data_IF_212151494008
#
_entry.id   IF_212151494008
#
_cell.length_a   1.000
_cell.length_b   1.000
_cell.length_c   1.000
_cell.angle_alpha   90.00
_cell.angle_beta   90.00
_cell.angle_gamma   90.00
#
_symmetry.space_group_name_H-M   'P 1'
#
loop_
_entity.id
_entity.type
_entity.pdbx_description
1 polymer ?
#
# COMPACT_ATOMS: atom_id res chain seq x y z
N UNK A 1 -15.62 34.64 -11.95
CA UNK A 1 -14.68 33.28 -12.47
C UNK A 1 -13.45 33.88 -12.41
N UNK A 2 -13.30 34.53 -10.48
CA UNK A 2 -12.12 35.45 -10.10
C UNK A 2 -11.33 34.43 -9.29
N UNK A 3 -10.33 34.31 -9.48
CA UNK A 3 -8.95 34.48 -8.22
C UNK A 3 -9.54 33.52 -7.18
N UNK A 4 -9.54 32.39 -7.39
CA UNK A 4 -8.84 31.32 -6.13
C UNK A 4 -7.23 31.75 -5.74
N UNK A 5 -7.16 32.33 -4.92
CA UNK A 5 -5.87 32.99 -4.87
C UNK A 5 -5.33 32.10 -4.04
N UNK A 6 -4.35 31.52 -4.15
CA UNK A 6 -3.23 30.98 -3.44
C UNK A 6 -3.17 31.47 -2.05
N UNK A 7 -3.72 30.39 -1.58
CA UNK A 7 -3.49 30.44 -0.28
C UNK A 7 -2.49 28.94 -0.12
N UNK A 8 -1.56 29.26 -0.81
CA UNK A 8 -0.37 28.62 -0.66
C UNK A 8 0.11 29.06 0.97
N UNK A 9 -0.27 29.36 1.91
CA UNK A 9 0.09 29.91 3.62
C UNK A 9 1.13 29.11 3.25
N UNK A 10 2.62 29.27 3.83
CA UNK A 10 3.74 28.77 3.70
C UNK A 10 3.39 27.94 4.89
N UNK A 11 3.71 26.34 4.08
CA UNK A 11 3.47 24.94 4.91
C UNK A 11 4.50 25.40 6.37
N UNK A 12 3.86 25.94 7.32
CA UNK A 12 4.27 25.59 8.74
C UNK A 12 4.91 24.89 9.37
N UNK A 13 6.02 24.96 9.11
CA UNK A 13 7.26 23.61 9.04
C UNK A 13 6.46 22.31 10.20
N UNK A 14 5.64 21.48 9.45
CA UNK A 14 4.89 20.71 10.14
C UNK A 14 6.29 20.24 11.49
N UNK A 15 5.53 20.76 13.10
CA UNK A 15 6.78 20.67 14.23
C UNK A 15 7.10 19.65 13.74
N UNK A 16 8.27 19.19 14.03
CA UNK A 16 9.00 18.07 13.81
C UNK A 16 8.88 17.10 14.45
N UNK A 17 8.62 16.24 13.13
CA UNK A 17 7.81 14.84 13.31
C UNK A 17 8.31 14.13 14.44
N UNK A 18 7.70 13.82 15.66
CA UNK A 18 8.08 13.60 16.50
C UNK A 18 9.45 12.77 16.70
N UNK A 19 9.91 12.85 17.49
CA UNK A 19 11.22 12.04 17.54
C UNK A 19 11.17 10.53 17.19
N UNK A 20 11.57 9.62 16.17
CA UNK A 20 11.23 8.20 15.90
C UNK A 20 11.51 7.69 17.20
N UNK A 21 10.93 7.37 18.10
CA UNK A 21 10.54 6.53 19.21
C UNK A 21 10.13 4.93 18.87
N UNK A 22 10.27 4.45 19.67
CA UNK A 22 9.61 3.04 19.71
C UNK A 22 8.09 3.30 19.34
N UNK A 23 7.76 2.76 18.19
CA UNK A 23 6.25 2.36 18.15
C UNK A 23 5.38 2.10 19.63
N UNK A 24 4.79 2.95 19.54
CA UNK A 24 4.07 3.08 20.73
C UNK A 24 2.49 3.71 20.35
N UNK A 25 1.43 2.65 21.01
CA UNK A 25 -0.14 2.93 20.06
C UNK A 25 -0.57 4.44 20.16
N UNK A 26 -0.47 5.22 21.29
CA UNK A 26 -0.28 6.54 21.17
C UNK A 26 0.32 7.06 20.01
N UNK A 27 1.73 7.39 19.36
CA UNK A 27 2.05 8.28 18.88
C UNK A 27 1.75 7.85 17.40
N UNK A 28 1.04 6.09 17.24
CA UNK A 28 0.95 5.83 15.91
C UNK A 28 -0.39 6.33 15.73
N UNK A 29 -1.34 7.06 16.77
CA UNK A 29 -2.65 7.04 16.90
C UNK A 29 -2.98 8.63 16.78
N UNK A 30 -1.78 9.21 17.42
CA UNK A 30 -1.33 10.89 17.15
C UNK A 30 -1.00 11.02 16.20
N UNK A 31 -0.06 10.28 15.16
CA UNK A 31 0.31 10.95 13.79
C UNK A 31 -0.97 10.27 12.99
N UNK A 32 -1.30 9.53 12.91
CA UNK A 32 -2.15 8.87 11.76
C UNK A 32 -4.08 10.08 12.33
N UNK A 33 -4.12 10.78 13.46
CA UNK A 33 -4.90 11.82 13.37
C UNK A 33 -4.57 13.16 13.03
N UNK A 34 -2.94 13.23 13.02
CA UNK A 34 -2.63 14.67 12.35
C UNK A 34 -2.72 14.25 10.57
N UNK A 35 -2.29 13.45 10.08
CA UNK A 35 -2.53 12.61 9.14
C UNK A 35 -4.03 13.08 8.32
N UNK A 36 -4.74 12.00 9.00
CA UNK A 36 -6.16 12.57 8.84
C UNK A 36 -6.70 14.31 8.74
N UNK A 37 -5.85 14.96 9.45
CA UNK A 37 -6.12 16.41 9.64
C UNK A 37 -5.94 17.01 8.76
N UNK A 38 -4.85 16.85 8.33
CA UNK A 38 -4.36 18.02 6.81
C UNK A 38 -4.68 17.28 5.78
N UNK A 39 -5.07 15.93 5.74
CA UNK A 39 -5.56 15.48 4.22
C UNK A 39 -7.17 14.91 4.27
N UNK A 40 -7.87 15.37 5.23
CA UNK A 40 -9.10 14.74 5.51
C UNK A 40 -9.81 14.43 4.23
N UNK A 41 -10.06 15.46 3.49
CA UNK A 41 -10.98 15.40 2.03
C UNK A 41 -10.67 14.33 1.27
N UNK A 42 -9.38 14.10 0.89
CA UNK A 42 -8.54 13.45 0.01
C UNK A 42 -8.84 12.07 0.93
N UNK A 43 -8.88 11.48 2.02
CA UNK A 43 -8.69 10.44 2.59
C UNK A 43 -9.72 9.89 2.68
N UNK A 44 -10.90 10.30 2.81
CA UNK A 44 -12.76 10.76 2.70
C UNK A 44 -12.95 10.22 1.20
N UNK A 45 -12.31 10.98 0.48
CA UNK A 45 -12.62 10.52 -1.04
C UNK A 45 -12.54 9.10 -1.19
N UNK A 46 -10.90 9.10 -1.04
CA UNK A 46 -10.79 7.63 -1.22
C UNK A 46 -11.30 6.40 -0.66
N UNK A 47 -12.18 6.25 0.85
CA UNK A 47 -13.01 5.70 1.76
C UNK A 47 -14.49 5.70 0.89
N UNK A 48 -14.97 6.74 0.53
CA UNK A 48 -15.75 6.54 -0.48
C UNK A 48 -15.63 5.96 -2.12
N UNK A 49 -15.06 6.33 -2.68
CA UNK A 49 -14.61 5.73 -3.70
C UNK A 49 -14.57 4.25 -3.43
N UNK A 50 -13.99 3.30 -2.47
CA UNK A 50 -13.28 2.20 -2.46
C UNK A 50 -14.45 1.97 -2.11
N UNK A 51 -15.78 2.10 -1.14
CA UNK A 51 -16.91 1.95 -0.79
C UNK A 51 -17.66 1.50 -2.12
N UNK A 52 -17.64 2.43 -2.57
CA UNK A 52 -18.99 2.80 -4.16
C UNK A 52 -18.29 1.51 -4.85
N UNK A 53 -17.22 1.48 -5.47
CA UNK A 53 -16.40 0.18 -6.35
C UNK A 53 -16.93 -1.41 -5.54
N UNK A 54 -16.67 -1.52 -4.33
CA UNK A 54 -16.59 -2.26 -3.69
C UNK A 54 -18.12 -3.00 -3.39
N UNK A 55 -18.99 -1.76 -3.82
CA UNK A 55 -20.62 -1.89 -3.99
C UNK A 55 -20.78 -2.44 -5.19
N UNK A 56 -20.63 -2.08 -5.74
CA UNK A 56 -21.19 -1.96 -7.26
C UNK A 56 -20.56 -3.27 -8.02
N UNK A 57 -19.21 -3.51 -8.04
CA UNK A 57 -18.18 -4.71 -8.33
C UNK A 57 -19.17 -5.72 -7.70
N UNK A 58 -18.62 -5.83 -6.09
CA UNK A 58 -18.72 -7.00 -5.01
C UNK A 58 -20.64 -7.61 -5.86
N UNK A 59 -21.59 -6.86 -5.56
CA UNK A 59 -22.71 -7.34 -6.16
C UNK A 59 -22.71 -7.57 -7.68
N UNK A 60 -22.28 -7.27 -8.63
CA UNK A 60 -21.77 -7.88 -10.03
C UNK A 60 -21.18 -9.69 -9.56
N UNK A 61 -20.01 -9.61 -9.23
CA UNK A 61 -19.11 -10.98 -8.95
C UNK A 61 -20.19 -11.98 -8.31
N UNK A 62 -20.60 -11.24 -7.15
CA UNK A 62 -21.45 -12.08 -6.51
C UNK A 62 -22.41 -12.97 -6.97
N UNK A 63 -23.33 -11.99 -7.98
CA UNK A 63 -23.69 -12.86 -9.10
C UNK A 63 -23.48 -13.60 -10.43
N UNK A 64 -22.44 -13.43 -10.53
CA UNK A 64 -21.50 -13.95 -11.62
C UNK A 64 -21.33 -15.28 -10.83
N UNK A 65 -20.71 -15.37 -9.91
CA UNK A 65 -20.00 -16.70 -8.62
C UNK A 65 -21.45 -17.61 -8.59
N UNK A 66 -22.91 -16.79 -8.36
CA UNK A 66 -23.55 -17.41 -7.98
C UNK A 66 -24.62 -18.20 -9.27
N UNK A 67 -24.26 -17.08 -10.26
CA UNK A 67 -25.04 -17.71 -11.70
C UNK A 67 -23.98 -19.13 -12.19
N UNK A 68 -22.47 -19.03 -12.53
CA UNK A 68 -22.33 -20.12 -12.38
C UNK A 68 -22.17 -20.94 -11.91
N UNK A 69 -21.58 -21.07 -10.32
CA UNK A 69 -21.53 -22.14 -9.13
C UNK A 69 -22.37 -22.53 -8.30
N UNK A 70 -23.69 -21.45 -8.38
CA UNK A 70 -24.73 -22.08 -7.49
C UNK A 70 -24.78 -20.85 -6.17
N UNK A 71 -25.50 -20.91 -5.42
CA UNK A 71 -25.81 -20.03 -4.37
C UNK A 71 -24.38 -21.01 -3.29
N UNK A 72 -24.30 -22.09 -3.20
CA UNK A 72 -24.42 -23.02 -2.33
C UNK A 72 -22.51 -23.48 -2.85
N UNK A 73 -21.77 -22.84 -3.33
CA UNK A 73 -20.89 -23.48 -3.90
C UNK A 73 -19.74 -22.95 -2.73
N UNK A 74 -18.99 -23.36 -2.14
CA UNK A 74 -17.61 -23.21 -1.21
C UNK A 74 -16.74 -22.42 -1.62
N UNK A 75 -16.50 -22.40 -2.83
CA UNK A 75 -14.97 -22.11 -3.47
C UNK A 75 -15.96 -20.37 -4.38
N UNK A 76 -15.10 -19.43 -4.48
CA UNK A 76 -16.15 -18.15 -5.34
C UNK A 76 -14.88 -17.64 -6.14
N UNK A 77 -14.85 -18.26 -7.11
CA UNK A 77 -13.34 -18.03 -8.18
C UNK A 77 -13.29 -16.67 -8.34
N UNK A 78 -14.33 -15.81 -8.63
CA UNK A 78 -14.82 -14.84 -9.39
C UNK A 78 -14.42 -13.84 -7.89
N UNK A 79 -14.67 -14.14 -6.99
CA UNK A 79 -14.46 -12.94 -5.77
C UNK A 79 -12.85 -13.09 -5.33
N UNK A 80 -12.44 -14.53 -5.70
CA UNK A 80 -10.97 -14.54 -5.26
C UNK A 80 -10.04 -13.90 -6.25
N UNK A 81 -10.64 -13.60 -7.48
CA UNK A 81 -9.81 -13.16 -8.76
C UNK A 81 -9.69 -12.29 -8.74
N UNK A 82 -10.40 -11.77 -8.11
CA UNK A 82 -11.05 -9.63 -8.23
C UNK A 82 -10.40 -9.49 -6.75
N UNK A 83 -10.20 -9.81 -5.66
CA UNK A 83 -9.49 -9.47 -4.82
C UNK A 83 -8.28 -9.42 -4.87
N UNK A 84 -7.51 -10.42 -5.75
CA UNK A 84 -6.22 -10.69 -6.11
C UNK A 84 -6.18 -9.63 -6.67
N UNK A 85 -6.70 -9.67 -8.35
CA UNK A 85 -6.61 -8.43 -9.38
C UNK A 85 -6.90 -6.88 -8.90
N UNK A 86 -7.48 -6.29 -8.57
CA UNK A 86 -8.46 -5.20 -8.53
C UNK A 86 -8.18 -4.82 -6.78
N UNK A 87 -8.79 -5.89 -5.46
CA UNK A 87 -8.43 -4.98 -5.01
C UNK A 87 -7.14 -4.79 -3.88
N UNK A 88 -6.39 -5.84 -4.26
CA UNK A 88 -4.98 -6.06 -3.51
C UNK A 88 -4.03 -4.44 -3.70
N UNK A 89 -4.14 -4.47 -5.34
CA UNK A 89 -3.33 -2.77 -6.21
C UNK A 89 -4.04 -1.44 -5.42
N UNK A 90 -5.63 -1.91 -5.12
CA UNK A 90 -6.39 -0.70 -5.40
C UNK A 90 -5.94 -0.18 -3.92
N UNK A 91 -6.02 -1.18 -2.91
CA UNK A 91 -6.21 -1.02 -1.16
C UNK A 91 -4.69 -0.41 -0.93
N UNK A 92 -3.42 -0.56 -1.39
CA UNK A 92 -2.71 0.27 -1.23
C UNK A 92 -2.48 1.86 -1.39
N UNK A 93 -3.02 2.20 -2.79
CA UNK A 93 -3.47 3.46 -3.00
C UNK A 93 -3.73 4.47 -1.69
N UNK A 94 -4.50 4.49 -1.05
CA UNK A 94 -5.07 5.18 0.24
C UNK A 94 -4.08 5.23 1.18
N UNK A 95 -3.32 4.44 1.45
CA UNK A 95 -2.38 3.97 2.23
C UNK A 95 -1.27 4.58 1.55
N UNK A 96 -0.36 4.64 0.58
CA UNK A 96 0.57 5.37 0.22
C UNK A 96 0.13 6.70 0.07
N UNK A 97 -0.93 7.51 -0.36
CA UNK A 97 -1.28 8.91 0.10
C UNK A 97 -1.20 9.36 1.80
N UNK A 98 -1.55 8.32 2.32
CA UNK A 98 -1.33 9.10 3.74
C UNK A 98 0.01 8.93 4.33
N UNK A 99 0.90 8.04 3.28
CA UNK A 99 2.43 7.84 3.63
C UNK A 99 2.86 9.42 2.93
N UNK A 100 2.30 9.98 2.24
CA UNK A 100 2.89 10.96 1.62
C UNK A 100 2.88 12.18 2.16
N UNK A 101 1.73 12.02 2.81
CA UNK A 101 0.65 13.11 3.54
C UNK A 101 1.82 13.11 5.16
N UNK A 102 2.14 11.92 5.78
CA UNK A 102 2.95 11.94 6.70
C UNK A 102 4.37 12.13 6.50
N UNK A 103 5.05 11.86 5.61
CA UNK A 103 6.12 12.42 4.70
C UNK A 103 6.44 13.85 4.46
N UNK A 104 5.39 14.91 4.32
CA UNK A 104 4.99 16.40 4.95
C UNK A 104 4.98 16.50 3.23
N UNK A 105 4.39 15.61 2.39
CA UNK A 105 4.41 15.63 0.49
C UNK A 105 3.53 15.86 0.35
N UNK A 106 3.22 16.71 -1.07
CA UNK A 106 1.62 16.71 -1.64
C UNK A 106 1.18 15.60 -2.26
N UNK A 107 0.19 15.09 -1.48
CA UNK A 107 -0.63 13.95 -2.28
C UNK A 107 -1.91 14.29 -2.85
N UNK A 108 -1.77 13.17 -4.15
CA UNK A 108 -2.66 13.57 -5.14
C UNK A 108 -3.90 12.68 -5.38
N UNK A 109 -4.84 12.57 -5.62
CA UNK A 109 -5.82 11.82 -5.82
C UNK A 109 -5.75 10.78 -7.02
N UNK A 110 -4.97 10.64 -7.70
CA UNK A 110 -4.60 10.01 -8.71
C UNK A 110 -3.69 9.13 -8.50
N UNK A 111 -2.75 9.03 -7.09
CA UNK A 111 -2.13 8.17 -6.35
C UNK A 111 -2.52 6.74 -6.19
N UNK A 112 -4.12 7.19 -5.59
CA UNK A 112 -4.82 6.25 -5.96
C UNK A 112 -4.82 4.49 -6.42
N UNK A 113 -4.17 5.08 -7.40
CA UNK A 113 -3.54 4.01 -8.09
C UNK A 113 -2.60 3.52 -8.64
N UNK A 114 -1.55 4.04 -7.38
CA UNK A 114 -0.26 3.63 -6.82
C UNK A 114 0.22 1.92 -7.51
N UNK A 115 -0.67 1.37 -6.53
CA UNK A 115 -0.29 -0.45 -6.86
C UNK A 115 -1.05 -1.17 -8.26
N UNK A 116 -1.12 -0.27 -9.15
CA UNK A 116 -1.51 -0.46 -10.66
C UNK A 116 0.00 -0.31 -11.20
N UNK A 117 0.50 0.44 -10.96
CA UNK A 117 1.98 1.01 -11.79
C UNK A 117 2.76 0.18 -11.22
N UNK A 118 2.73 -0.84 -10.17
CA UNK A 118 3.67 -2.37 -10.07
C UNK A 118 2.44 -3.74 -10.18
N UNK A 119 1.63 -3.83 -10.50
CA UNK A 119 0.56 -4.31 -10.77
C UNK A 119 1.01 -6.01 -10.91
N UNK A 120 1.55 -6.36 -12.04
CA UNK A 120 2.24 -7.91 -11.81
C UNK A 120 3.06 -8.04 -10.49
N UNK A 121 4.05 -7.40 -9.58
CA UNK A 121 4.47 -7.24 -8.68
C UNK A 121 3.34 -8.00 -7.22
N UNK A 122 2.89 -6.62 -7.26
CA UNK A 122 1.49 -6.65 -6.06
C UNK A 122 0.68 -7.42 -6.10
N UNK A 123 0.70 -8.00 -7.78
CA UNK A 123 -0.42 -9.09 -7.48
C UNK A 123 0.10 -10.13 -7.33
N UNK A 124 1.22 -10.75 -7.71
CA UNK A 124 2.69 -11.98 -7.31
C UNK A 124 2.24 -12.28 -5.59
N UNK A 125 2.47 -11.01 -5.11
CA UNK A 125 3.19 -10.84 -3.76
C UNK A 125 1.17 -11.18 -2.72
N UNK A 126 0.43 -11.05 -3.66
CA UNK A 126 -1.38 -10.87 -3.07
C UNK A 126 -1.15 -12.76 -3.54
N UNK A 127 -0.57 -13.38 -4.55
CA UNK A 127 -0.87 -14.32 -4.76
C UNK A 127 -0.36 -15.72 -3.91
N UNK A 128 0.90 -14.94 -3.22
CA UNK A 128 1.49 -15.71 -2.59
C UNK A 128 1.09 -16.41 -1.30
N UNK A 129 0.50 -14.55 -1.05
CA UNK A 129 0.05 -14.60 0.98
C UNK A 129 -1.74 -15.00 0.99
N UNK A 130 -2.30 -15.44 -0.32
CA UNK A 130 -3.60 -16.21 -0.39
C UNK A 130 -3.59 -17.11 -0.66
N UNK A 131 -2.10 -17.86 -1.18
CA UNK A 131 -1.93 -19.43 -1.72
C UNK A 131 -1.55 -19.88 -0.03
N UNK A 132 -0.66 -19.03 0.97
CA UNK A 132 -0.28 -19.07 2.16
C UNK A 132 -1.25 -19.49 3.12
N UNK A 133 -2.36 -18.79 3.20
CA UNK A 133 -3.25 -18.29 3.87
C UNK A 133 -4.67 -19.92 3.43
N UNK A 134 -4.91 -19.95 2.40
CA UNK A 134 -5.54 -21.39 1.54
C UNK A 134 -4.73 -22.29 2.20
N UNK A 135 -3.45 -22.50 2.31
CA UNK A 135 -2.64 -23.38 2.83
C UNK A 135 -2.78 -23.97 4.39
N UNK A 136 -2.96 -22.79 4.87
CA UNK A 136 -3.02 -22.41 6.42
C UNK A 136 -4.87 -23.34 7.09
N UNK A 137 -5.83 -23.14 5.66
CA UNK A 137 -6.62 -23.68 6.64
C UNK A 137 -7.36 -24.97 5.95
N UNK A 138 -6.48 -25.87 5.11
CA UNK A 138 -6.53 -27.22 4.86
C UNK A 138 -6.86 -27.71 6.34
N UNK A 139 -5.53 -27.57 7.29
CA UNK A 139 -5.86 -28.82 8.51
C UNK A 139 -6.54 -28.29 9.04
N UNK A 140 -7.24 -27.08 8.88
CA UNK A 140 -8.87 -26.62 9.88
C UNK A 140 -9.84 -27.60 9.28
N UNK A 141 -9.77 -27.69 7.94
CA UNK A 141 -11.03 -28.20 7.00
C UNK A 141 -11.07 -29.90 7.45
N UNK A 142 -9.61 -30.65 7.79
CA UNK A 142 -9.49 -31.93 8.53
C UNK A 142 -9.93 -31.82 9.63
N UNK A 143 -9.63 -30.90 10.81
CA UNK A 143 -9.99 -31.18 11.87
C UNK A 143 -11.54 -30.67 11.91
N UNK A 144 -12.47 -29.94 11.63
CA UNK A 144 -14.12 -29.64 11.54
C UNK A 144 -14.38 -31.06 11.04
N UNK A 145 -14.05 -32.15 10.05
CA UNK A 145 -14.44 -33.03 9.73
C UNK A 145 -14.45 -34.14 10.84
N UNK A 146 -13.13 -34.13 11.01
CA UNK A 146 -12.65 -34.92 12.54
C UNK A 146 -13.69 -34.56 13.51
N UNK A 147 -13.74 -34.09 14.26
CA UNK A 147 -14.54 -33.06 14.72
C UNK A 147 -16.18 -33.60 14.74
N UNK A 148 -16.67 -33.23 13.74
CA UNK A 148 -18.38 -33.70 13.24
C UNK A 148 -18.31 -35.44 13.78
N UNK A 149 -17.33 -36.02 13.10
CA UNK A 149 -17.69 -37.47 13.54
C UNK A 149 -17.54 -38.23 14.90
N UNK A 150 -16.67 -37.28 15.32
CA UNK A 150 -16.81 -37.96 17.26
C UNK A 150 -17.22 -37.44 18.54
N UNK A 151 -18.83 -36.64 17.73
CA UNK A 151 -19.69 -35.56 18.87
C UNK A 151 -20.69 -36.21 18.80
N UNK A 152 -20.64 -37.54 18.72
CA UNK A 152 -22.13 -38.06 19.38
C UNK A 152 -22.27 -38.57 20.92
N UNK A 153 -21.46 -37.67 21.34
CA UNK A 153 -21.85 -37.53 22.87
C UNK A 153 -21.60 -36.46 24.16
N UNK A 154 -20.71 -35.02 23.45
CA UNK A 154 -20.44 -34.04 23.78
C UNK A 154 -19.98 -33.14 23.54
N UNK A 155 -21.63 -32.56 23.23
CA UNK A 155 -21.97 -31.19 22.37
C UNK A 155 -21.11 -30.03 23.21
N UNK A 156 -20.62 -29.98 24.39
CA UNK A 156 -20.34 -28.70 25.04
C UNK A 156 -18.62 -28.57 24.95
N UNK A 157 -17.80 -29.47 25.01
CA UNK A 157 -16.35 -30.14 24.24
C UNK A 157 -15.90 -29.51 23.45
N UNK A 158 -16.94 -30.23 22.13
CA UNK A 158 -17.09 -29.84 20.93
C UNK A 158 -17.06 -28.36 20.31
N UNK A 159 -17.65 -27.61 20.98
CA UNK A 159 -18.26 -26.46 20.90
C UNK A 159 -16.73 -25.63 21.52
N UNK A 160 -16.50 -25.89 22.43
CA UNK A 160 -15.15 -25.11 22.91
C UNK A 160 -13.99 -25.28 22.23
N UNK A 161 -13.84 -26.71 21.60
CA UNK A 161 -12.83 -26.72 20.42
C UNK A 161 -12.70 -26.22 19.42
N UNK A 162 -14.10 -26.14 19.03
CA UNK A 162 -14.20 -25.38 17.54
C UNK A 162 -14.08 -23.65 17.99
N UNK A 163 -14.67 -23.46 19.31
CA UNK A 163 -14.14 -21.94 19.99
C UNK A 163 -12.71 -21.57 20.02
N UNK A 164 -11.98 -22.64 20.36
CA UNK A 164 -10.43 -22.00 20.61
C UNK A 164 -9.66 -22.41 19.02
N UNK A 165 -9.87 -23.09 18.36
CA UNK A 165 -9.65 -23.63 17.03
C UNK A 165 -9.71 -22.10 16.42
N UNK A 166 -11.30 -21.93 15.91
CA UNK A 166 -11.38 -20.19 14.86
C UNK A 166 -10.71 -19.36 15.43
N UNK A 167 -11.15 -18.66 16.62
CA UNK A 167 -9.69 -17.98 17.27
C UNK A 167 -8.37 -17.71 17.26
N UNK A 168 -7.84 -19.22 17.52
CA UNK A 168 -6.73 -19.53 17.39
C UNK A 168 -6.32 -18.86 16.39
N UNK A 169 -7.01 -19.69 14.80
CA UNK A 169 -6.75 -19.07 13.61
C UNK A 169 -6.80 -18.08 13.11
N UNK A 170 -7.74 -17.30 13.31
CA UNK A 170 -8.12 -15.76 13.39
C UNK A 170 -6.96 -15.11 13.83
N UNK A 171 -6.21 -15.47 14.82
CA UNK A 171 -5.57 -14.59 15.49
C UNK A 171 -4.04 -14.70 15.15
N UNK A 172 -4.04 -16.05 14.43
CA UNK A 172 -2.32 -16.32 13.47
C UNK A 172 -2.56 -15.63 12.21
N UNK A 173 -3.61 -15.94 11.41
CA UNK A 173 -4.52 -15.13 10.85
C UNK A 173 -3.83 -13.65 10.37
N UNK A 174 -4.33 -13.33 11.59
CA UNK A 174 -4.15 -11.72 12.01
C UNK A 174 -3.01 -11.22 12.17
N UNK A 175 -2.27 -12.27 12.83
CA UNK A 175 -0.54 -12.15 13.01
C UNK A 175 0.42 -11.85 11.82
N UNK A 176 -0.06 -12.96 10.73
CA UNK A 176 0.59 -13.12 9.75
C UNK A 176 0.64 -12.45 9.01
N UNK A 177 -0.91 -11.52 8.60
CA UNK A 177 -1.67 -10.71 7.81
C UNK A 177 -1.10 -9.28 8.13
N UNK A 178 -0.56 -9.04 9.26
CA UNK A 178 -0.20 -7.85 9.60
C UNK A 178 1.20 -7.84 9.29
N UNK A 179 1.88 -8.74 9.37
CA UNK A 179 3.47 -8.65 9.05
C UNK A 179 3.97 -8.79 7.63
N UNK A 180 3.39 -9.07 6.97
CA UNK A 180 3.03 -9.59 5.43
C UNK A 180 2.37 -8.16 4.44
N UNK A 181 1.50 -7.75 5.16
CA UNK A 181 0.67 -6.50 4.66
C UNK A 181 1.66 -5.32 4.28
N UNK A 182 2.41 -5.05 4.62
CA UNK A 182 3.64 -3.88 4.30
C UNK A 182 4.49 -4.35 2.93
N UNK A 183 4.18 -5.56 2.82
CA UNK A 183 5.25 -6.39 1.84
C UNK A 183 4.52 -5.68 0.22
N UNK A 184 3.41 -5.30 0.05
CA UNK A 184 2.55 -4.34 -1.10
C UNK A 184 3.03 -3.44 -0.98
N UNK A 185 2.81 -2.69 0.06
CA UNK A 185 3.35 -1.30 0.09
C UNK A 185 5.12 -1.06 -0.23
N UNK A 186 5.84 -1.79 0.45
CA UNK A 186 7.05 -2.04 0.10
C UNK A 186 7.40 -1.83 -1.48
N UNK A 187 6.30 -3.12 -2.11
CA UNK A 187 6.73 -2.92 -3.46
C UNK A 187 6.40 -1.55 -4.20
N UNK A 188 5.32 -1.22 -3.83
CA UNK A 188 4.17 0.00 -4.54
C UNK A 188 5.07 1.24 -4.44
N UNK A 189 5.73 1.62 -3.33
CA UNK A 189 6.01 2.53 -2.95
C UNK A 189 7.40 3.01 -4.06
N UNK A 190 7.14 4.29 -4.89
CA UNK A 190 7.94 4.80 -5.86
C UNK A 190 9.49 5.16 -5.10
N UNK A 191 9.68 5.82 -4.18
CA UNK A 191 10.28 6.33 -2.74
C UNK A 191 11.24 5.41 -1.94
N UNK A 192 10.49 4.18 -1.86
CA UNK A 192 11.39 3.17 -1.49
C UNK A 192 12.32 1.98 -2.13
N UNK A 193 13.12 1.41 -1.82
CA UNK A 193 13.63 0.32 -2.68
C UNK A 193 12.33 -0.49 -3.65
N UNK A 194 12.82 -0.74 -4.94
CA UNK A 194 12.34 -1.29 -5.95
C UNK A 194 12.28 -2.74 -5.87
N UNK A 195 11.67 -3.64 -4.27
CA UNK A 195 12.00 -4.64 -4.28
C UNK A 195 11.30 -5.62 -5.27
N UNK A 196 11.43 -6.62 -5.41
CA UNK A 196 10.79 -7.54 -6.49
C UNK A 196 9.93 -7.91 -5.25
N UNK A 197 9.10 -8.76 -5.48
CA UNK A 197 8.19 -9.94 -4.63
C UNK A 197 8.62 -10.53 -3.37
N UNK A 198 9.52 -11.18 -3.97
CA UNK A 198 9.52 -12.42 -2.88
C UNK A 198 11.00 -11.06 -1.64
N UNK A 199 11.61 -10.19 -2.30
CA UNK A 199 12.46 -9.38 -1.64
C UNK A 199 11.38 -8.59 -0.25
N UNK A 200 10.45 -7.76 -0.98
CA UNK A 200 9.44 -7.25 -0.41
C UNK A 200 8.29 -8.03 0.61
N UNK A 201 8.53 -9.36 0.61
CA UNK A 201 8.05 -10.46 1.53
C UNK A 201 9.24 -10.32 2.71
N UNK A 202 10.00 -10.84 1.82
CA UNK A 202 11.25 -11.37 3.38
C UNK A 202 11.82 -9.51 3.99
N UNK A 203 11.85 -8.67 3.36
CA UNK A 203 11.96 -7.25 4.01
C UNK A 203 10.80 -6.85 4.87
N UNK A 204 9.25 -7.30 4.86
CA UNK A 204 8.33 -7.00 5.88
C UNK A 204 8.46 -7.73 6.75
N UNK A 205 8.56 -9.19 6.65
CA UNK A 205 9.37 -9.35 8.01
C UNK A 205 10.08 -9.10 8.22
N UNK A 206 11.20 -8.82 7.77
CA UNK A 206 12.04 -8.34 8.85
C UNK A 206 12.20 -6.87 9.43
N UNK A 207 11.42 -5.89 8.83
CA UNK A 207 10.85 -4.87 9.24
C UNK A 207 10.39 -4.96 10.99
N UNK A 208 9.28 -5.83 10.40
CA UNK A 208 8.16 -6.10 11.36
C UNK A 208 8.91 -6.70 12.79
N UNK A 209 9.93 -7.67 12.56
CA UNK A 209 10.21 -8.55 13.35
C UNK A 209 10.88 -7.91 14.96
N UNK A 210 10.52 -6.30 15.08
CA UNK A 210 10.76 -6.31 16.46
C UNK A 210 9.76 -5.65 16.95
N UNK A 211 8.92 -5.23 16.26
CA UNK A 211 7.59 -4.71 16.69
C UNK A 211 6.04 -5.31 16.20
N UNK A 212 6.08 -6.67 15.62
CA UNK A 212 4.96 -7.73 15.74
C UNK A 212 3.56 -7.78 16.60
N UNK A 213 4.21 -8.22 17.94
CA UNK A 213 3.03 -7.87 18.46
C UNK A 213 2.55 -6.90 18.68
N UNK A 214 3.31 -5.19 18.57
CA UNK A 214 2.46 -4.30 19.03
C UNK A 214 1.56 -3.87 17.55
N UNK A 215 2.20 -4.00 16.30
CA UNK A 215 1.72 -4.15 15.60
C UNK A 215 0.04 -5.23 15.39
N UNK A 216 0.11 -6.27 16.12
CA UNK A 216 -1.03 -6.74 16.26
C UNK A 216 -1.84 -6.16 17.24
N UNK A 217 -1.47 -5.59 18.09
CA UNK A 217 -2.62 -5.00 18.92
C UNK A 217 -3.14 -3.63 18.52
N UNK A 218 -2.29 -2.96 17.61
CA UNK A 218 -3.01 -1.77 16.89
C UNK A 218 -3.75 -2.37 15.89
N UNK A 219 -3.56 -3.32 15.57
CA UNK A 219 -4.48 -3.96 13.78
C UNK A 219 -5.55 -4.21 14.78
N UNK A 220 -5.60 -4.94 15.74
CA UNK A 220 -6.96 -5.27 16.67
C UNK A 220 -7.48 -4.21 17.14
N UNK A 221 -7.18 -2.94 17.57
CA UNK A 221 -8.04 -1.82 18.16
C UNK A 221 -8.00 -0.95 16.45
N UNK A 222 -7.63 -0.93 15.46
CA UNK A 222 -7.77 -0.22 14.26
C UNK A 222 -9.40 -1.09 13.93
N UNK A 223 -9.13 -2.45 13.89
CA UNK A 223 -10.07 -3.77 13.61
C UNK A 223 -11.39 -3.13 14.11
N UNK A 224 -11.49 -2.59 15.76
CA UNK A 224 -12.70 -2.57 16.33
C UNK A 224 -13.04 -1.16 16.36
N UNK A 225 -12.31 -0.48 16.08
CA UNK A 225 -12.87 1.30 15.65
C UNK A 225 -13.94 0.91 14.24
N UNK A 226 -12.90 0.56 13.14
CA UNK A 226 -13.85 0.17 12.06
C UNK A 226 -15.20 -0.51 12.22
N UNK A 227 -14.75 -1.40 13.26
CA UNK A 227 -16.30 -2.58 13.03
C UNK A 227 -17.41 -1.90 14.62
N UNK A 228 -16.42 -0.66 15.52
CA UNK A 228 -17.63 -0.07 16.03
C UNK A 228 -18.33 1.43 14.74
N UNK A 229 -17.49 1.84 14.30
CA UNK A 229 -18.13 2.91 12.96
C UNK A 229 -18.63 2.44 11.89
N UNK A 230 -18.50 0.82 11.62
CA UNK A 230 -19.53 0.30 10.44
C UNK A 230 -21.19 -0.09 11.52
N UNK A 231 -20.62 -0.37 12.72
CA UNK A 231 -22.25 -0.51 13.41
C UNK A 231 -22.87 0.67 13.17
N UNK A 232 -22.12 1.79 13.72
CA UNK A 232 -22.67 3.14 13.71
C UNK A 232 -23.24 3.87 12.25
N UNK A 233 -23.32 2.81 11.34
CA UNK A 233 -23.83 3.01 10.35
C UNK A 233 -22.39 3.93 8.93
N UNK A 234 -22.94 3.57 7.50
CA UNK A 234 -21.87 3.67 6.70
C UNK A 234 -21.30 5.32 6.76
N UNK A 235 -21.90 6.05 7.50
CA UNK A 235 -21.48 7.57 7.06
C UNK A 235 -20.38 7.58 8.24
N UNK A 236 -20.21 7.59 9.39
CA UNK A 236 -19.31 7.51 10.23
C UNK A 236 -18.43 6.35 9.91
N UNK A 237 -18.34 4.85 9.19
CA UNK A 237 -17.30 4.55 8.23
C UNK A 237 -16.74 5.27 7.47
N UNK A 238 -17.21 5.98 6.37
CA UNK A 238 -16.69 6.61 5.36
C UNK A 238 -15.95 8.04 5.86
N UNK A 239 -16.67 8.57 6.81
CA UNK A 239 -15.76 9.87 7.23
C UNK A 239 -14.69 10.00 8.46
N UNK A 240 -14.57 8.85 8.68
CA UNK A 240 -13.92 8.69 9.86
C UNK A 240 -13.08 7.61 10.17
N UNK A 241 -13.99 6.07 10.09
CA UNK A 241 -13.32 4.67 10.01
C UNK A 241 -12.16 4.43 9.20
N UNK A 242 -12.64 4.07 8.08
CA UNK A 242 -11.27 3.79 6.84
C UNK A 242 -10.35 5.27 6.66
N UNK A 243 -10.94 6.18 6.09
CA UNK A 243 -9.48 6.86 6.98
C UNK A 243 -8.43 7.33 7.91
N UNK A 244 -9.35 6.55 8.94
CA UNK A 244 -8.13 6.72 9.93
C UNK A 244 -7.46 5.62 10.14
N UNK A 245 -7.74 4.49 9.67
CA UNK A 245 -7.58 3.21 9.54
C UNK A 245 -5.96 3.25 8.05
N UNK A 246 -6.44 4.04 7.03
CA UNK A 246 -5.60 4.60 6.31
C UNK A 246 -4.26 5.36 6.46
N UNK A 247 -5.09 6.33 7.32
CA UNK A 247 -3.43 6.78 8.44
C UNK A 247 -3.05 6.43 8.86
N UNK A 248 -3.85 6.00 9.87
CA UNK A 248 -2.77 4.50 10.78
C UNK A 248 -1.66 3.29 10.17
N UNK A 249 -2.63 3.06 8.94
CA UNK A 249 -1.23 2.09 8.41
C UNK A 249 -0.14 2.86 7.48
N UNK A 250 -0.53 3.89 7.11
CA UNK A 250 0.05 4.78 6.37
C UNK A 250 1.36 5.36 7.27
N UNK A 251 1.25 5.78 8.69
CA UNK A 251 1.71 6.44 9.52
C UNK A 251 2.91 5.18 9.95
N UNK A 252 2.43 3.98 10.18
CA UNK A 252 3.04 3.00 10.69
C UNK A 252 4.35 2.31 9.88
N UNK A 253 3.43 2.42 8.45
CA UNK A 253 4.83 2.00 7.48
C UNK A 253 5.75 2.76 7.30
N UNK A 254 5.68 4.31 7.16
CA UNK A 254 6.42 5.33 7.32
C UNK A 254 7.89 5.09 8.68
N UNK A 255 7.26 4.91 9.64
CA UNK A 255 7.52 4.98 10.82
C UNK A 255 8.99 3.47 10.94
N UNK A 256 7.98 2.38 10.58
CA UNK A 256 8.90 1.29 10.15
C UNK A 256 9.90 0.68 9.22
N UNK A 257 9.85 1.76 7.83
CA UNK A 257 10.71 2.06 6.78
C UNK A 257 12.21 2.43 7.64
N UNK A 258 11.74 4.24 8.25
CA UNK A 258 12.48 5.12 8.82
C UNK A 258 13.16 4.22 9.68
N UNK A 259 12.71 3.27 10.18
CA UNK A 259 13.52 2.64 11.52
C UNK A 259 14.45 1.67 10.76
N UNK A 260 14.11 0.77 9.81
CA UNK A 260 14.66 -0.17 9.07
C UNK A 260 16.42 0.40 8.93
N UNK A 261 16.52 1.74 8.43
CA UNK A 261 17.38 2.59 8.34
C UNK A 261 17.43 2.92 6.69
N UNK A 262 16.16 2.17 6.05
CA UNK A 262 15.91 2.96 4.19
C UNK A 262 15.84 4.57 3.85
N UNK A 263 17.01 4.99 4.08
CA UNK A 263 16.45 6.44 3.29
C UNK A 263 16.71 6.49 1.83
N UNK A 264 15.79 7.04 1.50
CA UNK A 264 15.75 7.36 -0.24
C UNK A 264 16.73 9.02 0.06
N UNK A 265 17.83 9.20 -0.47
CA UNK A 265 18.62 10.17 -0.45
C UNK A 265 17.85 11.22 -1.46
N UNK A 266 17.10 10.77 -2.06
CA UNK A 266 16.13 11.95 -2.75
C UNK A 266 16.07 13.32 -1.90
N UNK A 267 16.26 14.73 -2.17
CA UNK A 267 16.22 15.43 -1.38
C UNK A 267 17.04 15.85 0.23
N UNK A 268 17.47 14.96 0.62
CA UNK A 268 18.16 15.04 1.76
C UNK A 268 19.92 14.79 1.58
N UNK A 269 20.10 16.33 1.92
CA UNK A 269 21.77 16.12 2.22
C UNK A 269 22.14 15.77 3.33
N UNK A 270 21.78 15.57 4.56
CA UNK A 270 21.70 14.76 5.48
C UNK A 270 21.00 13.83 6.29
N UNK A 271 21.68 13.04 6.89
CA UNK A 271 20.72 11.54 7.25
C UNK A 271 19.88 12.12 8.58
N UNK A 272 18.57 11.88 8.37
CA UNK A 272 17.38 11.96 8.65
C UNK A 272 17.35 11.73 10.42
N UNK A 273 18.34 10.86 10.92
CA UNK A 273 18.45 10.14 12.26
C UNK A 273 19.37 11.04 12.82
N UNK A 274 20.43 11.16 12.06
CA UNK A 274 21.69 11.82 12.99
C UNK A 274 22.39 12.92 12.60
N UNK A 275 22.04 13.45 11.63
CA UNK A 275 22.27 15.01 10.96
C UNK A 275 23.61 14.46 10.41
N UNK A 276 23.91 13.31 10.01
CA UNK A 276 25.19 13.03 9.30
C UNK A 276 24.99 13.29 7.97
N UNK A 277 26.33 14.38 7.39
CA UNK A 277 26.52 14.63 6.10
C UNK A 277 25.96 13.36 4.99
N UNK A 278 25.57 13.06 4.05
CA UNK A 278 25.14 12.16 3.21
C UNK A 278 26.08 12.49 2.18
N UNK A 279 26.23 13.54 1.52
CA UNK A 279 27.04 14.18 0.49
C UNK A 279 28.10 12.98 0.11
N UNK A 280 28.98 13.03 0.70
CA UNK A 280 30.36 12.75 0.30
C UNK A 280 30.13 10.71 1.17
N UNK A 281 28.66 10.13 1.12
CA UNK A 281 29.29 8.86 1.33
C UNK A 281 29.36 8.15 0.13
N UNK A 282 30.78 7.28 0.43
CA UNK A 282 31.03 6.55 -0.31
C UNK A 282 30.20 4.63 -0.10
N UNK A 283 29.40 5.01 0.92
CA UNK A 283 28.81 3.60 1.65
C UNK A 283 27.34 3.74 1.44
N UNK A 284 26.78 2.54 1.28
CA UNK A 284 25.30 2.86 1.28
C UNK A 284 24.80 2.34 2.92
N UNK A 285 25.45 2.77 3.23
CA UNK A 285 25.05 2.23 5.21
C UNK A 285 25.35 4.06 5.74
N UNK A 286 24.93 5.01 6.21
CA UNK A 286 25.51 5.98 7.20
C UNK A 286 26.20 5.38 8.18
N UNK A 287 27.61 6.01 8.62
CA UNK A 287 28.52 5.54 9.07
C UNK A 287 27.91 5.77 11.15
N UNK A 288 27.18 6.96 11.09
CA UNK A 288 27.18 7.25 12.23
C UNK A 288 25.93 6.14 13.19
N UNK A 289 24.96 5.85 11.86
CA UNK A 289 23.33 5.61 12.59
C UNK A 289 23.29 4.19 12.33
N UNK A 290 23.78 3.82 10.81
CA UNK A 290 24.30 2.38 10.39
C UNK A 290 22.95 2.18 9.06
N UNK A 291 22.04 3.68 9.13
CA UNK A 291 21.13 3.70 8.04
C UNK A 291 21.43 2.84 7.00
N UNK A 292 20.57 2.08 5.83
CA UNK A 292 20.76 1.86 4.49
C UNK A 292 20.30 3.33 3.58
N UNK A 293 21.55 3.82 2.91
CA UNK A 293 21.32 5.31 2.27
C UNK A 293 21.05 4.56 0.92
N UNK A 294 20.25 4.75 0.15
CA UNK A 294 19.34 3.80 -0.86
C UNK A 294 19.94 5.44 -1.88
N UNK A 295 20.58 5.81 -2.53
CA UNK A 295 21.08 6.58 -3.74
C UNK A 295 20.26 6.20 -4.75
N UNK A 296 19.54 6.98 -5.39
CA UNK A 296 19.09 6.69 -7.13
C UNK A 296 20.02 6.48 -7.71
N UNK A 297 20.08 5.30 -8.14
CA UNK A 297 21.26 4.47 -9.34
C UNK A 297 20.93 5.59 -10.28
N UNK A 298 22.05 7.02 -10.14
CA UNK A 298 22.22 8.17 -11.05
C UNK A 298 22.35 6.97 -12.40
N UNK A 299 21.30 7.43 -13.23
CA UNK A 299 21.47 5.97 -14.88
C UNK A 299 22.93 6.88 -15.21
N UNK A 300 23.76 5.79 -15.50
CA UNK A 300 25.17 5.85 -15.68
C UNK A 300 25.08 6.62 -17.18
N UNK A 301 25.24 8.17 -17.47
CA UNK A 301 25.00 8.86 -17.70
C UNK A 301 26.86 8.94 -18.44
N UNK A 302 27.41 8.14 -18.38
CA UNK A 302 28.81 7.72 -18.79
C UNK A 302 28.56 6.87 -19.79
N UNK A 303 27.82 5.47 -19.47
CA UNK A 303 27.59 4.97 -20.91
C UNK A 303 26.86 5.57 -21.99
N UNK A 304 26.96 7.17 -22.18
CA UNK A 304 26.65 7.34 -23.67
C UNK A 304 27.56 6.12 -24.42
N UNK A 305 27.29 5.56 -25.45
CA UNK A 305 27.57 4.78 -26.38
C UNK A 305 28.77 6.40 -26.41
N UNK A 306 29.77 6.37 -27.08
CA UNK A 306 30.54 7.01 -27.87
C UNK A 306 29.76 7.09 -29.22
N UNK A 307 29.51 8.22 -29.51
CA UNK A 307 28.60 8.50 -30.70
C UNK A 307 29.26 7.96 -31.68
N UNK A 308 28.53 7.32 -32.26
CA UNK A 308 29.05 6.06 -33.59
C UNK A 308 29.82 6.93 -34.39
N UNK A 309 31.12 6.84 -34.92
CA UNK A 309 31.76 7.83 -35.97
C UNK A 309 30.57 8.21 -36.73
N UNK A 310 30.53 9.62 -37.14
CA UNK A 310 29.89 9.75 -38.09
C UNK A 310 30.39 9.12 -39.45
N UNK A 311 30.17 8.34 -39.67
CA UNK A 311 30.42 7.27 -41.09
C UNK A 311 29.24 8.10 -42.02
N UNK A 312 29.71 9.07 -42.36
CA UNK A 312 29.47 9.51 -43.61
C UNK A 312 27.83 8.59 -44.41
N UNK A 313 26.68 9.08 -43.60
CA UNK A 313 25.44 8.84 -44.54
C UNK A 313 24.76 10.24 -44.97
N UNK A 314 25.80 10.98 -45.91
CA UNK A 314 25.36 12.25 -46.65
C UNK A 314 25.44 11.07 -48.12
N UNK A 315 23.85 11.11 -48.79
CA UNK A 315 24.00 11.85 -50.19
C UNK A 315 22.55 10.96 -50.76
N UNK A 316 21.66 10.37 -49.92
CA UNK A 316 20.77 9.55 -50.84
C UNK A 316 19.19 10.20 -49.96
N UNK A 317 19.10 11.69 -49.88
CA UNK A 317 17.91 11.92 -49.53
C UNK A 317 17.17 11.85 -50.42
N UNK A 318 15.76 11.49 -51.08
CA UNK A 318 15.01 11.79 -52.01
C UNK A 318 14.58 13.19 -51.82
N UNK A 319 14.40 13.97 -53.34
CA UNK A 319 13.69 15.37 -52.91
C UNK A 319 12.59 15.34 -53.11
N UNK A 320 11.87 15.66 -51.32
CA UNK A 320 10.36 15.49 -51.43
C UNK A 320 9.79 17.21 -52.04
N UNK A 321 8.86 16.89 -52.81
CA UNK A 321 8.31 17.97 -53.53
C UNK A 321 7.17 19.08 -51.94
N UNK A 322 8.14 19.91 -51.88
CA UNK A 322 7.27 21.28 -50.90
C UNK A 322 6.23 21.03 -51.68
N UNK A 323 4.44 20.56 -51.04
CA UNK A 323 3.42 20.83 -50.77
C UNK A 323 3.13 22.41 -50.18
N UNK A 324 2.79 23.53 -51.63
CA UNK A 324 2.41 23.96 -51.11
C UNK A 324 1.64 24.12 -50.74
N UNK A 325 1.02 24.84 -49.13
CA UNK A 325 -0.47 24.56 -48.08
C UNK A 325 -1.02 25.82 -48.52
N UNK A 326 -1.63 25.96 -49.50
CA UNK A 326 -2.48 27.32 -49.70
C UNK A 326 -3.47 27.59 -48.40
N UNK A 327 -3.24 28.73 -47.87
CA UNK A 327 -4.13 29.17 -47.08
C UNK A 327 -5.65 29.76 -47.42
N UNK A 328 -6.63 28.38 -47.14
CA UNK A 328 -7.76 28.80 -46.98
C UNK A 328 -8.39 29.58 -46.30
N UNK A 329 -8.43 30.64 -46.31
CA UNK A 329 -9.80 31.63 -45.47
C UNK A 329 -10.91 30.94 -45.10
N UNK A 330 -11.26 30.82 -43.60
CA UNK A 330 -12.67 30.93 -43.46
C UNK A 330 -13.27 31.43 -42.51
N UNK A 331 -13.58 32.84 -43.43
CA UNK A 331 -14.81 33.67 -42.83
C UNK A 331 -16.01 33.21 -43.27
N UNK A 332 -16.82 32.35 -41.82
CA UNK A 332 -17.85 33.10 -41.36
C UNK A 332 -18.18 32.80 -40.06
N UNK A 333 -20.03 32.33 -39.92
CA UNK A 333 -20.18 34.10 -39.47
C UNK A 333 -21.30 34.41 -38.16
#
# INVERSE_FOLDING_TARGET
MSSFADKSAPLQSLSPIAPIGRISIGSVFSSAHAVLAERWGTLVGCAALIIIYGFIVGIVITLLDNMIFGIDAMVRPFEMLHSILITGPLSVGPIYIACRTFRGQHSIFADILIGFRRWPSVVLIGLIIQLGALLATIPFGVLTVMLSRTTAGNSGFTILMLFVLVFGLAGIALYLGVRLYFATLLCADPLGPQLGPIESISESWRITRNSAWRLFFIAILISIIVGITTVCFIVPLVLYGLPLSYAAAGSVYVILTHRSGIIPVEGYDECPFCDYDLVDLDTNRCPECGAHVIRPQTPQYGQIHEPMPHEQVADDLPDIPLVDVDEEDSDAP
#
